data_IF_790523724156
#
_entry.id   IF_790523724156
#
_cell.length_a   1.000
_cell.length_b   1.000
_cell.length_c   1.000
_cell.angle_alpha   90.00
_cell.angle_beta   90.00
_cell.angle_gamma   90.00
#
_symmetry.space_group_name_H-M   'P 1'
#
loop_
_entity.id
_entity.type
_entity.pdbx_description
1 polymer ?
#
# COMPACT_ATOMS: atom_id res chain seq x y z
N UNK A 1 -14.31 36.93 -28.90
CA UNK A 1 -14.07 36.89 -28.16
C UNK A 1 -14.01 36.23 -26.10
N UNK A 2 -14.84 37.12 -26.27
CA UNK A 2 -15.18 36.06 -24.66
C UNK A 2 -15.75 34.96 -24.57
N UNK A 3 -16.55 34.37 -25.56
CA UNK A 3 -16.41 32.70 -25.47
C UNK A 3 -16.08 31.87 -25.68
N UNK A 4 -14.32 32.48 -26.92
CA UNK A 4 -13.48 31.33 -27.14
C UNK A 4 -12.64 30.87 -25.83
N UNK A 5 -12.60 31.93 -24.75
CA UNK A 5 -11.72 32.26 -23.19
C UNK A 5 -12.80 31.03 -22.58
N UNK A 6 -13.80 31.36 -22.77
CA UNK A 6 -14.83 30.91 -21.92
C UNK A 6 -14.79 29.07 -22.32
N UNK A 7 -14.86 28.62 -23.28
CA UNK A 7 -14.62 27.49 -23.97
C UNK A 7 -13.08 26.79 -23.38
N UNK A 8 -12.54 27.98 -23.81
CA UNK A 8 -11.19 26.70 -23.60
C UNK A 8 -10.73 26.88 -22.41
N UNK A 9 -11.24 27.38 -21.20
CA UNK A 9 -11.11 27.32 -19.31
C UNK A 9 -11.56 25.53 -19.28
N UNK A 10 -13.22 25.87 -19.87
CA UNK A 10 -14.05 24.90 -19.54
C UNK A 10 -13.52 23.29 -20.30
N UNK A 11 -12.37 22.97 -21.18
CA UNK A 11 -12.11 21.88 -21.27
C UNK A 11 -10.67 21.57 -21.05
N UNK A 12 -10.20 22.72 -20.17
CA UNK A 12 -8.68 22.59 -19.33
C UNK A 12 -9.14 22.03 -17.71
N UNK A 13 -10.75 21.81 -17.54
CA UNK A 13 -11.10 21.67 -16.32
C UNK A 13 -11.53 20.27 -16.23
N UNK A 14 -11.91 20.17 -18.04
CA UNK A 14 -12.53 18.59 -17.99
C UNK A 14 -11.21 17.54 -18.18
N UNK A 15 -10.36 18.21 -18.98
CA UNK A 15 -9.04 17.30 -18.79
C UNK A 15 -8.52 17.18 -17.52
N UNK A 16 -8.55 18.02 -16.56
CA UNK A 16 -7.83 17.67 -14.99
C UNK A 16 -8.88 16.98 -14.20
N UNK A 17 -9.83 16.70 -14.93
CA UNK A 17 -11.09 16.26 -13.86
C UNK A 17 -10.98 14.48 -14.54
N UNK A 18 -10.35 14.60 -15.33
CA UNK A 18 -10.52 12.58 -16.21
C UNK A 18 -9.13 11.98 -16.10
N UNK A 19 -7.96 13.19 -15.81
CA UNK A 19 -6.59 12.80 -15.50
C UNK A 19 -6.77 12.63 -13.60
N UNK A 20 -7.18 13.05 -12.65
CA UNK A 20 -7.73 12.45 -11.47
C UNK A 20 -8.76 11.01 -11.77
N UNK A 21 -9.86 10.74 -11.96
CA UNK A 21 -10.13 9.92 -12.13
C UNK A 21 -9.30 8.56 -12.96
N UNK A 22 -8.39 8.62 -13.59
CA UNK A 22 -7.62 7.51 -13.67
C UNK A 22 -6.29 7.39 -12.97
N UNK A 23 -5.68 8.25 -11.69
CA UNK A 23 -4.67 8.26 -11.07
C UNK A 23 -5.74 7.21 -9.41
N UNK A 24 -6.49 6.99 -9.69
CA UNK A 24 -7.18 6.27 -8.17
C UNK A 24 -8.13 5.08 -8.93
N UNK A 25 -7.04 3.76 -8.83
CA UNK A 25 -7.70 2.42 -8.53
C UNK A 25 -8.54 1.73 -8.07
N UNK A 26 -8.07 2.16 -6.06
CA UNK A 26 -8.60 1.91 -5.12
C UNK A 26 -7.35 1.40 -4.20
N UNK A 27 -6.28 1.02 -4.98
CA UNK A 27 -5.21 0.46 -4.56
C UNK A 27 -4.42 1.50 -3.93
N UNK A 28 -4.05 2.59 -5.30
CA UNK A 28 -3.18 3.18 -4.62
C UNK A 28 -3.64 4.91 -4.22
N UNK A 29 -4.13 5.49 -2.96
CA UNK A 29 -4.48 6.79 -3.15
C UNK A 29 -3.71 7.45 -2.50
N UNK A 30 -3.87 9.20 -2.35
CA UNK A 30 -2.91 10.17 -1.81
C UNK A 30 -3.87 10.41 -0.50
N UNK A 31 -2.73 10.24 0.48
CA UNK A 31 -3.33 10.91 1.92
C UNK A 31 -1.95 12.16 2.41
N UNK A 32 -2.20 13.15 2.91
CA UNK A 32 -1.33 13.97 3.19
C UNK A 32 0.31 13.80 2.41
N UNK A 33 0.16 13.91 1.31
CA UNK A 33 1.66 14.05 0.49
C UNK A 33 1.95 12.42 0.29
N UNK A 34 1.58 11.35 1.00
CA UNK A 34 2.22 10.27 0.58
C UNK A 34 1.20 9.51 -0.22
N UNK A 35 2.16 8.60 -1.19
CA UNK A 35 1.21 7.16 -1.60
C UNK A 35 0.87 6.59 -0.28
N UNK A 36 -0.70 5.84 -0.17
CA UNK A 36 -0.94 4.83 0.68
C UNK A 36 -1.08 3.40 -0.74
N UNK A 37 -0.60 2.25 -0.32
CA UNK A 37 -0.88 1.21 -1.25
C UNK A 37 -1.77 0.41 -0.20
N UNK A 38 -3.13 -0.30 -0.74
CA UNK A 38 -3.75 -0.63 0.11
C UNK A 38 -3.84 -2.51 -0.89
N UNK A 39 -3.34 -3.65 -0.33
CA UNK A 39 -3.16 -4.61 -0.30
C UNK A 39 -4.21 -5.40 -0.15
N UNK A 40 -5.46 -4.96 -0.02
CA UNK A 40 -6.58 -6.12 0.26
C UNK A 40 -7.05 -6.29 -0.94
N UNK A 41 -6.92 -6.20 -2.39
CA UNK A 41 -7.09 -6.96 -3.31
C UNK A 41 -5.68 -7.45 -3.85
N UNK A 42 -4.52 -6.62 -3.93
CA UNK A 42 -3.38 -7.83 -4.23
C UNK A 42 -3.34 -8.92 -3.96
N UNK A 43 -3.58 -9.28 -2.76
CA UNK A 43 -3.19 -10.25 -1.39
C UNK A 43 -4.37 -10.92 -1.08
N UNK A 44 -5.24 -10.78 -1.94
CA UNK A 44 -6.74 -11.50 -1.53
C UNK A 44 -6.61 -13.29 -1.31
N UNK A 45 -5.24 -13.67 -2.21
CA UNK A 45 -5.67 -15.20 -2.14
C UNK A 45 -4.51 -15.40 -1.15
N UNK A 46 -3.67 -14.54 -0.20
CA UNK A 46 -2.34 -14.82 0.47
C UNK A 46 -3.28 -14.88 1.76
N UNK A 47 -3.16 -15.99 2.30
CA UNK A 47 -3.73 -15.83 4.05
C UNK A 47 -2.05 -16.71 4.79
N UNK A 48 -2.96 -16.16 5.78
CA UNK A 48 -1.75 -15.69 7.55
C UNK A 48 -2.42 -17.39 7.52
N UNK A 49 -2.55 -17.49 9.07
CA UNK A 49 -2.94 -18.91 9.84
C UNK A 49 -4.35 -18.69 9.57
N UNK A 50 -5.28 -17.70 9.71
CA UNK A 50 -6.49 -17.98 9.36
C UNK A 50 -7.23 -17.50 7.89
N UNK A 51 -7.24 -16.42 7.39
CA UNK A 51 -7.34 -15.57 6.66
C UNK A 51 -6.18 -14.68 6.43
N UNK A 52 -6.98 -13.71 5.65
CA UNK A 52 -5.86 -12.58 4.31
C UNK A 52 -5.63 -11.94 5.80
N UNK A 53 -4.24 -11.15 5.22
CA UNK A 53 -3.47 -10.49 6.53
C UNK A 53 -3.49 -8.58 5.53
N UNK A 54 -4.40 -7.77 5.26
CA UNK A 54 -4.09 -6.75 4.02
C UNK A 54 -3.74 -5.48 4.77
N UNK A 55 -2.81 -4.90 4.18
CA UNK A 55 -2.18 -3.92 4.94
C UNK A 55 -2.46 -2.55 4.43
N UNK A 56 -1.83 -1.49 4.54
CA UNK A 56 -2.12 -0.11 4.20
C UNK A 56 -0.39 0.24 4.23
N UNK A 57 0.40 0.57 3.51
CA UNK A 57 1.78 0.53 2.96
C UNK A 57 1.81 2.25 2.68
N UNK A 58 2.18 3.31 3.84
CA UNK A 58 2.79 4.65 3.59
C UNK A 58 4.02 5.17 2.85
N UNK A 59 3.99 5.47 1.37
CA UNK A 59 5.22 5.32 0.99
C UNK A 59 5.41 7.26 0.65
N UNK A 60 6.62 7.92 1.19
CA UNK A 60 7.17 9.46 0.83
C UNK A 60 8.38 9.70 0.41
N UNK A 61 8.33 10.13 -0.78
CA UNK A 61 9.48 10.42 -1.43
C UNK A 61 10.10 8.79 -1.57
N UNK A 62 9.58 8.20 -2.35
CA UNK A 62 9.98 6.57 -2.64
C UNK A 62 10.35 5.95 -1.71
N UNK A 63 10.02 6.24 -0.12
CA UNK A 63 10.72 5.47 1.12
C UNK A 63 9.53 4.74 2.07
N UNK A 64 9.40 4.11 2.93
CA UNK A 64 8.40 3.16 3.39
C UNK A 64 8.47 4.32 4.78
N UNK A 65 7.16 4.88 4.97
CA UNK A 65 7.09 5.74 6.15
C UNK A 65 6.13 4.63 7.37
N UNK A 66 5.64 4.02 6.89
CA UNK A 66 4.96 3.30 7.93
C UNK A 66 4.39 2.28 7.09
N UNK A 67 3.76 0.68 7.69
CA UNK A 67 2.90 0.32 7.32
C UNK A 67 2.03 -0.29 8.40
N UNK A 68 0.41 -0.34 8.25
CA UNK A 68 -0.65 -0.61 9.11
C UNK A 68 -1.23 -1.99 8.44
N UNK A 69 -1.90 -2.61 9.71
CA UNK A 69 -2.41 -3.67 9.25
C UNK A 69 -3.70 -3.00 9.58
N UNK A 70 -4.48 -4.00 8.27
CA UNK A 70 -5.93 -3.38 8.06
C UNK A 70 -6.87 -4.49 8.83
N UNK A 71 -7.78 -4.75 9.10
CA UNK A 71 -9.05 -5.24 9.78
C UNK A 71 -9.01 -7.33 9.48
N UNK A 72 -8.46 -7.98 10.24
CA UNK A 72 -8.32 -9.72 9.55
C UNK A 72 -8.59 -10.16 10.90
N UNK A 73 -8.86 -11.25 10.52
CA UNK A 73 -9.51 -12.70 11.21
C UNK A 73 -8.23 -13.60 12.11
N UNK A 74 -6.83 -12.93 11.72
CA UNK A 74 -6.00 -13.55 12.60
C UNK A 74 -6.03 -13.86 14.49
N UNK A 75 -5.87 -14.64 14.75
CA UNK A 75 -5.47 -14.35 15.97
C UNK A 75 -5.28 -13.31 16.85
N UNK A 76 -5.85 -12.69 17.71
CA UNK A 76 -5.33 -11.50 18.44
C UNK A 76 -4.13 -11.18 18.78
N UNK A 77 -3.90 -12.33 19.85
CA UNK A 77 -2.93 -12.38 20.70
C UNK A 77 -1.36 -12.92 19.67
N UNK A 78 -1.53 -13.35 18.65
CA UNK A 78 -0.45 -13.60 17.52
C UNK A 78 0.03 -12.63 16.72
N UNK A 79 -1.46 -12.00 16.02
CA UNK A 79 -0.97 -10.43 15.51
C UNK A 79 -0.60 -9.60 15.91
N UNK A 80 -1.01 -9.44 17.26
CA UNK A 80 -0.22 -8.19 18.13
C UNK A 80 1.23 -8.44 17.95
N UNK A 81 2.22 -9.53 18.09
CA UNK A 81 3.27 -9.47 17.76
C UNK A 81 3.48 -8.78 16.32
N UNK A 82 2.72 -9.71 15.78
CA UNK A 82 2.93 -9.11 14.11
C UNK A 82 3.33 -7.54 13.88
N UNK A 83 2.17 -7.04 14.61
CA UNK A 83 2.30 -5.25 14.81
C UNK A 83 3.35 -4.72 15.13
N UNK A 84 3.88 -5.35 16.42
CA UNK A 84 4.58 -5.18 17.02
C UNK A 84 6.24 -5.25 16.56
N UNK A 85 6.45 -5.93 16.16
CA UNK A 85 8.08 -7.12 16.06
C UNK A 85 8.14 -7.22 14.40
N UNK A 86 7.49 -7.00 13.63
CA UNK A 86 6.98 -7.06 12.43
C UNK A 86 7.17 -6.00 11.06
N UNK A 87 5.95 -5.30 11.35
CA UNK A 87 6.06 -3.82 10.35
C UNK A 87 6.77 -2.73 10.65
N UNK A 88 7.60 -2.66 11.62
CA UNK A 88 8.50 -1.57 11.62
C UNK A 88 10.13 -1.60 11.00
N UNK A 89 10.20 -3.36 10.28
CA UNK A 89 11.28 -3.51 10.09
C UNK A 89 11.12 -2.94 8.24
N UNK A 90 10.64 -2.67 7.92
CA UNK A 90 10.97 -1.90 6.98
C UNK A 90 10.85 -1.00 6.58
N UNK A 91 10.46 0.73 7.85
CA UNK A 91 10.41 1.65 7.65
C UNK A 91 11.70 2.26 7.62
N UNK A 92 11.24 3.26 6.95
CA UNK A 92 12.50 4.08 6.06
C UNK A 92 13.75 3.53 4.90
N UNK A 93 13.09 2.46 4.86
CA UNK A 93 13.58 1.98 3.06
C UNK A 93 13.10 2.66 2.32
N UNK A 94 14.35 2.34 1.41
CA UNK A 94 13.58 2.74 0.29
C UNK A 94 12.17 1.70 -0.45
N UNK A 95 11.54 1.92 -1.64
CA UNK A 95 11.06 0.84 -1.75
C UNK A 95 12.09 -0.31 -2.58
N UNK A 96 13.08 -0.13 -3.23
CA UNK A 96 13.66 -0.73 -3.95
C UNK A 96 14.86 -1.42 -2.84
N UNK A 97 14.91 -1.33 -1.74
CA UNK A 97 15.81 -1.51 -1.11
C UNK A 97 14.86 -2.56 0.30
N UNK A 98 13.52 -2.21 -0.01
CA UNK A 98 12.63 -2.83 0.96
C UNK A 98 12.38 -4.01 0.33
N UNK A 99 11.73 -4.39 -1.24
CA UNK A 99 11.92 -5.50 -1.91
C UNK A 99 13.14 -6.38 -2.35
N UNK A 100 14.19 -5.78 -1.71
CA UNK A 100 15.31 -6.97 -1.28
C UNK A 100 15.63 -7.35 -0.17
N UNK A 101 14.97 -6.69 0.67
CA UNK A 101 15.45 -7.31 2.25
C UNK A 101 14.70 -8.34 2.53
N UNK A 102 15.64 -8.70 3.43
CA UNK A 102 15.40 -10.02 3.85
C UNK A 102 14.80 -10.18 5.13
N UNK A 103 13.45 -10.26 5.67
CA UNK A 103 13.21 -10.14 7.23
C UNK A 103 12.59 -11.56 7.85
N UNK A 104 13.14 -11.34 9.11
CA UNK A 104 12.84 -12.75 9.66
C UNK A 104 11.24 -12.40 10.00
N UNK A 105 10.73 -13.42 10.26
CA UNK A 105 9.33 -13.54 10.97
C UNK A 105 8.86 -13.64 12.24
N UNK A 106 8.04 -13.42 12.83
CA UNK A 106 7.80 -13.40 14.11
C UNK A 106 8.02 -14.97 14.82
N UNK A 107 8.78 -15.42 15.76
CA UNK A 107 8.37 -16.69 16.59
C UNK A 107 7.26 -17.34 16.74
N UNK A 108 6.81 -18.41 16.37
CA UNK A 108 5.29 -18.49 16.92
C UNK A 108 4.30 -18.06 16.30
N UNK A 109 4.51 -17.40 15.22
CA UNK A 109 3.74 -16.30 14.18
C UNK A 109 3.97 -16.94 12.55
N UNK A 110 4.23 -17.54 12.00
CA UNK A 110 5.50 -18.09 11.17
C UNK A 110 4.22 -17.67 9.36
N UNK A 111 3.25 -18.32 9.52
CA UNK A 111 2.31 -18.65 8.43
C UNK A 111 1.42 -17.27 8.18
N UNK A 112 1.38 -16.22 9.47
CA UNK A 112 1.14 -14.47 9.67
C UNK A 112 1.97 -14.00 9.18
N UNK A 113 3.20 -14.01 9.31
CA UNK A 113 4.63 -13.38 9.17
C UNK A 113 5.05 -13.25 7.27
N UNK A 114 4.62 -14.73 7.00
CA UNK A 114 5.26 -14.75 5.70
C UNK A 114 4.01 -14.14 5.08
N UNK A 115 2.64 -14.31 5.18
CA UNK A 115 1.43 -13.73 4.83
C UNK A 115 1.76 -12.25 4.46
N UNK A 116 1.83 -11.43 5.43
CA UNK A 116 2.34 -9.82 5.87
C UNK A 116 3.36 -9.73 4.67
N UNK A 117 4.60 -10.23 5.13
CA UNK A 117 5.65 -10.21 3.75
C UNK A 117 5.16 -10.37 2.08
N UNK A 118 4.52 -11.44 2.10
CA UNK A 118 4.00 -11.42 0.58
C UNK A 118 3.01 -10.07 0.14
N UNK A 119 2.25 -9.83 1.28
CA UNK A 119 1.37 -8.64 0.88
C UNK A 119 2.39 -7.39 0.82
N UNK A 120 3.58 -7.15 1.26
CA UNK A 120 4.49 -6.04 1.33
C UNK A 120 5.31 -5.92 0.15
N UNK A 121 5.55 -7.03 -0.37
CA UNK A 121 6.03 -7.38 -1.84
C UNK A 121 5.17 -7.11 -2.94
N UNK A 122 3.63 -7.83 -2.92
CA UNK A 122 2.98 -7.47 -3.79
C UNK A 122 2.73 -6.15 -3.89
N UNK A 123 2.71 -4.91 -2.55
CA UNK A 123 1.58 -3.69 -2.70
C UNK A 123 3.06 -2.74 -3.13
N UNK A 124 4.10 -3.31 -3.26
CA UNK A 124 5.42 -2.56 -3.57
C UNK A 124 5.59 -2.74 -4.70
N UNK A 125 5.71 -4.19 -5.30
CA UNK A 125 5.92 -4.10 -7.07
C UNK A 125 4.71 -2.89 -7.69
N UNK A 126 3.64 -3.35 -6.94
CA UNK A 126 2.19 -2.61 -7.85
C UNK A 126 3.10 -1.52 -7.95
N UNK A 127 3.47 -0.72 -6.55
CA UNK A 127 3.55 0.68 -6.23
C UNK A 127 4.57 1.11 -7.96
N UNK A 128 5.70 0.36 -7.51
CA UNK A 128 6.59 0.47 -8.80
C UNK A 128 6.12 0.21 -10.27
N UNK A 129 5.05 -0.09 -10.39
CA UNK A 129 4.39 -0.14 -12.01
C UNK A 129 3.73 0.56 -12.50
N UNK A 130 3.13 1.22 -11.28
CA UNK A 130 1.93 2.51 -11.68
C UNK A 130 2.07 3.72 -10.61
N UNK A 131 3.37 3.71 -10.12
CA UNK A 131 3.40 5.11 -10.15
C UNK A 131 4.94 5.43 -10.87
#
# INVERSE_FOLDING_TARGET
MKKIIFSLTMCMALVVLLMSAKKDDGVITKENGMYVVNTTTLAADVDGYIGATPLKIYIKNNKIEKIEARPNKETPKYFAKIKKQLLDKWNGKTVKEALKAQVDGVTGATLSSDAVKENIKRGLEYYQKHT
#
